data_IF_908192759345
#
_entry.id   IF_908192759345
#
_cell.length_a   1.000
_cell.length_b   1.000
_cell.length_c   1.000
_cell.angle_alpha   90.00
_cell.angle_beta   90.00
_cell.angle_gamma   90.00
#
_symmetry.space_group_name_H-M   'P 1'
#
loop_
_entity.id
_entity.type
_entity.pdbx_description
1 polymer ?
#
# COMPACT_ATOMS: atom_id res chain seq x y z
N UNK A 1 12.84 -9.11 6.11
CA UNK A 1 13.22 -8.08 7.52
C UNK A 1 13.36 -8.68 8.55
N UNK A 2 13.71 -8.02 9.92
CA UNK A 2 13.40 -8.37 11.22
C UNK A 2 12.35 -7.75 11.94
N UNK A 3 11.63 -8.75 12.97
CA UNK A 3 10.34 -8.36 13.80
C UNK A 3 10.71 -8.13 14.79
N UNK A 4 10.74 -6.57 14.84
CA UNK A 4 11.15 -5.72 16.18
C UNK A 4 10.12 -5.61 17.51
N UNK A 5 8.86 -6.03 17.28
CA UNK A 5 7.94 -6.11 18.09
C UNK A 5 6.67 -6.87 17.54
N UNK A 6 6.37 -7.59 18.86
CA UNK A 6 5.28 -8.76 17.87
C UNK A 6 4.31 -8.74 19.41
N UNK A 7 2.86 -8.18 18.78
CA UNK A 7 1.45 -8.10 19.40
C UNK A 7 0.58 -8.78 18.75
N UNK A 8 0.09 -10.12 19.08
CA UNK A 8 -0.76 -11.00 17.74
C UNK A 8 -0.34 -10.82 16.75
N UNK A 9 0.42 -10.80 16.09
CA UNK A 9 0.97 -10.55 14.73
C UNK A 9 0.42 -11.60 13.43
N UNK A 10 0.25 -13.01 14.06
CA UNK A 10 0.04 -13.97 13.05
C UNK A 10 -1.82 -14.10 13.54
N UNK A 11 -2.61 -13.22 14.03
CA UNK A 11 -3.78 -13.31 14.52
C UNK A 11 -4.69 -13.09 13.32
N UNK A 12 -5.65 -13.78 12.28
CA UNK A 12 -6.41 -13.22 11.50
C UNK A 12 -7.46 -11.96 11.85
N UNK A 13 -7.43 -10.99 11.02
CA UNK A 13 -8.17 -9.57 11.15
C UNK A 13 -8.48 -9.80 9.95
N UNK A 14 -9.54 -8.53 9.98
CA UNK A 14 -10.49 -7.60 8.63
C UNK A 14 -9.12 -7.10 8.45
N UNK A 15 -8.81 -6.80 7.19
CA UNK A 15 -7.84 -5.78 6.81
C UNK A 15 -8.37 -4.23 6.22
N UNK A 16 -9.35 -4.47 6.08
CA UNK A 16 -10.25 -3.29 5.19
C UNK A 16 -9.02 -3.09 3.82
N UNK A 17 -9.20 -1.72 4.02
CA UNK A 17 -8.33 -1.38 2.39
C UNK A 17 -7.04 -0.89 2.88
N UNK A 18 -5.83 -1.29 3.52
CA UNK A 18 -5.00 -1.89 3.62
C UNK A 18 -4.54 -3.31 2.75
N UNK A 19 -5.51 -3.55 2.15
CA UNK A 19 -5.68 -4.78 0.97
C UNK A 19 -4.75 -4.18 -0.01
N UNK A 20 -5.41 -2.91 -0.48
CA UNK A 20 -5.15 -1.87 -1.79
C UNK A 20 -3.37 -1.81 -1.96
N UNK A 21 -2.68 -2.56 -0.48
CA UNK A 21 -1.22 -2.21 -0.45
C UNK A 21 -0.95 -3.87 -1.76
N UNK A 22 -1.56 -4.52 -1.87
CA UNK A 22 -1.52 -5.82 -2.36
C UNK A 22 -1.73 -5.74 -3.89
N UNK A 23 -3.05 -4.81 -4.28
CA UNK A 23 -3.45 -4.37 -5.45
C UNK A 23 -2.30 -4.14 -5.94
N UNK A 24 -2.16 -2.25 -5.57
CA UNK A 24 -0.60 -1.96 -5.87
C UNK A 24 0.46 -2.60 -6.22
N UNK A 25 1.25 -3.98 -5.43
CA UNK A 25 2.00 -4.62 -5.85
C UNK A 25 1.74 -5.27 -7.09
N UNK A 26 0.68 -5.96 -7.82
CA UNK A 26 0.28 -6.48 -8.47
C UNK A 26 0.10 -5.37 -9.74
N UNK A 27 -0.34 -4.87 -9.73
CA UNK A 27 -0.29 -3.53 -10.69
C UNK A 27 0.75 -2.75 -11.08
N UNK A 28 2.23 -2.85 -9.93
CA UNK A 28 3.24 -2.46 -10.76
C UNK A 28 3.67 -3.69 -11.33
N UNK A 29 3.70 -4.73 -10.67
CA UNK A 29 4.37 -6.43 -11.25
C UNK A 29 4.09 -6.36 -12.38
N UNK A 30 2.88 -5.82 -13.17
CA UNK A 30 2.04 -6.23 -13.97
C UNK A 30 2.00 -5.54 -15.31
N UNK A 31 1.91 -4.57 -14.72
CA UNK A 31 1.44 -2.92 -15.67
C UNK A 31 2.59 -2.10 -15.69
N UNK A 32 2.58 -0.95 -16.56
CA UNK A 32 3.83 0.64 -16.60
C UNK A 32 2.57 1.03 -16.27
N UNK A 33 3.28 2.49 -16.11
CA UNK A 33 2.65 3.27 -14.87
C UNK A 33 1.87 4.65 -15.98
N UNK A 34 2.40 4.27 -17.38
CA UNK A 34 1.76 4.80 -18.57
C UNK A 34 0.32 3.93 -19.51
N UNK A 35 0.24 3.01 -18.95
CA UNK A 35 -0.63 2.13 -19.26
C UNK A 35 -2.34 2.62 -19.39
N UNK A 36 -2.85 2.91 -20.13
CA UNK A 36 -4.64 3.07 -19.98
C UNK A 36 -5.46 2.39 -19.43
N UNK A 37 -6.22 2.42 -18.54
CA UNK A 37 -7.13 1.93 -17.76
C UNK A 37 -8.72 2.13 -18.10
N UNK A 38 -9.44 1.67 -18.77
CA UNK A 38 -10.85 2.39 -19.06
C UNK A 38 -11.52 1.30 -18.34
N UNK A 39 -12.48 2.36 -17.43
CA UNK A 39 -13.20 1.30 -16.48
C UNK A 39 -14.45 0.72 -17.19
N UNK A 40 -14.93 -0.10 -16.90
CA UNK A 40 -16.51 -0.94 -16.83
C UNK A 40 -17.27 -0.53 -16.09
N UNK A 41 -18.75 -1.15 -16.62
CA UNK A 41 -19.39 -0.69 -15.69
C UNK A 41 -19.10 -1.57 -14.62
N UNK A 42 -18.97 -2.68 -14.08
CA UNK A 42 -18.58 -3.62 -12.77
C UNK A 42 -17.69 -2.92 -12.23
N UNK A 43 -16.41 -2.45 -12.52
CA UNK A 43 -15.86 -1.62 -12.02
C UNK A 43 -16.23 -0.69 -10.97
N UNK A 44 -17.08 0.55 -11.77
CA UNK A 44 -17.63 1.82 -11.38
C UNK A 44 -18.33 1.56 -9.89
N UNK A 45 -19.51 0.37 -10.54
CA UNK A 45 -20.75 0.44 -9.78
C UNK A 45 -20.64 -0.98 -8.74
N UNK A 46 -20.03 -1.67 -8.60
CA UNK A 46 -19.53 -3.09 -8.38
C UNK A 46 -18.77 -2.69 -6.67
N UNK A 47 -19.14 -1.43 -6.06
CA UNK A 47 -18.92 -0.53 -4.87
C UNK A 47 -19.89 -0.61 -3.83
N UNK A 48 -19.48 -0.98 -2.36
CA UNK A 48 -20.95 -0.53 -1.58
C UNK A 48 -21.19 1.05 -1.54
N UNK A 49 -22.32 1.46 -1.40
CA UNK A 49 -22.30 2.79 -1.02
C UNK A 49 -21.79 3.65 0.10
N UNK A 50 -21.48 4.74 -0.47
CA UNK A 50 -20.72 5.69 0.70
C UNK A 50 -19.45 5.18 0.45
N UNK A 51 -18.95 4.01 0.15
CA UNK A 51 -17.49 3.78 0.05
C UNK A 51 -16.77 4.85 -0.14
N UNK A 52 -15.49 4.33 -0.05
CA UNK A 52 -14.81 5.16 -0.29
C UNK A 52 -14.34 5.15 -2.47
N UNK A 53 -14.53 6.06 -2.98
CA UNK A 53 -14.48 6.13 -4.53
C UNK A 53 -13.85 7.72 -5.11
N UNK A 54 -13.76 8.33 -5.78
CA UNK A 54 -12.99 9.01 -6.96
C UNK A 54 -14.27 9.93 -7.90
N UNK A 55 -15.20 9.10 -8.10
CA UNK A 55 -16.15 9.44 -9.01
C UNK A 55 -15.88 9.15 -10.50
N UNK A 56 -14.54 7.71 -10.30
CA UNK A 56 -15.01 7.20 -12.00
C UNK A 56 -16.12 6.75 -12.79
N UNK A 57 -15.80 7.61 -13.86
CA UNK A 57 -17.23 7.25 -15.06
C UNK A 57 -17.34 5.74 -15.10
N UNK A 58 -18.15 5.18 -15.94
CA UNK A 58 -18.11 4.10 -16.85
C UNK A 58 -17.72 4.61 -18.02
N UNK A 59 -16.66 3.74 -18.54
CA UNK A 59 -15.82 4.32 -20.49
C UNK A 59 -15.30 4.94 -20.08
N UNK A 60 -14.72 5.81 -18.95
CA UNK A 60 -13.81 6.63 -18.18
C UNK A 60 -11.96 6.41 -18.56
N UNK A 61 -11.33 6.66 -19.09
CA UNK A 61 -9.76 5.92 -19.19
C UNK A 61 -8.96 6.99 -18.07
N UNK A 62 -7.95 6.27 -17.66
CA UNK A 62 -6.90 6.81 -16.47
C UNK A 62 -5.85 6.49 -17.37
N UNK A 63 -4.93 6.82 -16.75
CA UNK A 63 -3.37 6.15 -17.22
C UNK A 63 -2.98 5.30 -15.56
N UNK A 64 -2.17 4.33 -15.43
CA UNK A 64 -2.41 3.62 -14.02
C UNK A 64 -1.60 4.08 -13.18
N UNK A 65 -0.23 5.50 -13.54
CA UNK A 65 -0.17 6.44 -12.50
C UNK A 65 -1.36 6.96 -11.56
N UNK A 66 -2.09 7.48 -12.45
CA UNK A 66 -3.44 8.55 -12.02
C UNK A 66 -4.48 7.48 -11.37
N UNK A 67 -4.56 5.83 -11.57
CA UNK A 67 -5.18 5.03 -10.81
C UNK A 67 -4.37 5.00 -9.70
N UNK A 68 -2.85 4.37 -9.50
CA UNK A 68 -2.33 4.12 -8.37
C UNK A 68 -2.59 5.41 -7.40
N UNK A 69 -2.28 6.60 -7.65
CA UNK A 69 -2.36 8.09 -6.93
C UNK A 69 -4.52 7.99 -6.40
N UNK A 70 -5.00 7.91 -7.25
CA UNK A 70 -6.50 7.31 -6.66
C UNK A 70 -6.36 6.49 -5.21
N UNK A 71 -5.72 5.26 -5.61
CA UNK A 71 -6.18 4.37 -4.54
C UNK A 71 -4.85 4.89 -3.40
N UNK A 72 -4.27 5.19 -3.36
CA UNK A 72 -3.03 5.42 -2.19
C UNK A 72 -4.06 7.14 -1.47
N UNK A 73 -4.30 7.69 -2.59
CA UNK A 73 -4.57 8.81 -1.53
C UNK A 73 -5.70 9.00 -0.96
N UNK A 74 -6.66 8.17 -1.80
CA UNK A 74 -8.10 8.33 -1.28
C UNK A 74 -8.75 7.03 -0.84
N UNK A 75 -7.96 5.93 -1.62
CA UNK A 75 -8.90 4.42 -1.07
C UNK A 75 -9.59 4.16 -2.00
N UNK A 76 -9.82 4.61 -3.63
CA UNK A 76 -10.53 4.22 -4.06
C UNK A 76 -10.90 2.77 -4.72
N UNK A 77 -12.45 2.69 -4.26
CA UNK A 77 -12.25 1.11 -4.69
C UNK A 77 -12.77 1.03 -5.77
N UNK A 78 -13.26 2.00 -7.11
CA UNK A 78 -13.92 1.26 -8.27
C UNK A 78 -12.08 1.44 -8.99
N UNK A 79 -11.42 2.19 -8.64
CA UNK A 79 -9.98 2.57 -9.19
C UNK A 79 -9.38 0.83 -8.63
N UNK A 80 -9.15 0.20 -7.63
CA UNK A 80 -9.12 -0.96 -7.51
C UNK A 80 -9.61 -1.84 -7.70
N UNK A 81 -10.97 -2.02 -8.22
CA UNK A 81 -11.77 -3.05 -9.22
C UNK A 81 -11.12 -3.02 -10.42
N UNK A 82 -10.70 -1.68 -10.95
CA UNK A 82 -10.21 -1.29 -12.50
C UNK A 82 -8.91 -1.52 -12.85
N UNK A 83 -7.85 -1.56 -11.71
CA UNK A 83 -6.83 -2.49 -11.31
C UNK A 83 -6.98 -4.23 -11.90
N UNK A 84 -7.74 -4.43 -11.07
CA UNK A 84 -7.98 -6.08 -10.88
C UNK A 84 -8.49 -6.69 -12.45
N UNK A 85 -9.28 -5.90 -13.14
CA UNK A 85 -9.80 -6.16 -14.54
C UNK A 85 -8.59 -5.59 -15.90
N UNK A 86 -7.50 -4.78 -15.25
CA UNK A 86 -6.85 -4.71 -16.23
C UNK A 86 -5.42 -5.73 -16.16
N UNK A 87 -5.31 -6.39 -14.83
CA UNK A 87 -4.40 -7.20 -14.57
C UNK A 87 -4.93 -8.60 -15.33
N UNK A 88 -5.74 -8.83 -14.54
CA UNK A 88 -6.40 -10.12 -14.85
C UNK A 88 -7.91 -10.77 -15.35
N UNK A 89 -8.28 -9.67 -16.17
CA UNK A 89 -9.42 -9.57 -16.29
C UNK A 89 -10.87 -9.84 -15.76
N UNK A 90 -10.51 -10.09 -14.35
CA UNK A 90 -12.13 -9.72 -13.42
C UNK A 90 -11.37 -9.58 -11.67
N UNK A 91 -12.09 -8.94 -11.33
CA UNK A 91 -11.91 -8.76 -9.44
C UNK A 91 -11.46 -10.19 -8.73
N UNK A 92 -12.73 -11.54 -9.38
CA UNK A 92 -12.47 -12.90 -8.79
C UNK A 92 -11.12 -13.65 -9.37
N UNK A 93 -10.84 -13.01 -10.36
CA UNK A 93 -9.39 -14.12 -11.16
C UNK A 93 -8.20 -12.94 -10.38
N UNK A 94 -8.45 -11.62 -10.20
CA UNK A 94 -6.68 -11.04 -9.52
C UNK A 94 -7.07 -11.32 -8.02
N UNK A 95 -8.15 -11.65 -7.21
CA UNK A 95 -7.93 -12.06 -5.68
C UNK A 95 -7.40 -13.48 -5.43
N UNK A 96 -7.82 -14.30 -6.61
CA UNK A 96 -7.01 -15.56 -6.62
C UNK A 96 -5.66 -15.32 -6.27
N UNK A 97 -4.69 -14.29 -7.87
CA UNK A 97 -4.01 -14.05 -8.12
C UNK A 97 -2.90 -13.22 -6.58
N UNK A 98 -3.90 -12.13 -5.96
CA UNK A 98 -3.36 -11.67 -5.02
C UNK A 98 -2.83 -12.89 -3.92
N UNK A 99 -4.47 -14.09 -3.54
CA UNK A 99 -3.86 -14.67 -2.69
C UNK A 99 -2.49 -15.65 -3.16
N UNK A 100 -2.02 -16.02 -4.17
CA UNK A 100 -0.93 -17.03 -4.56
C UNK A 100 0.13 -15.67 -4.68
N UNK A 101 -0.13 -14.69 -4.75
CA UNK A 101 1.27 -13.95 -4.37
C UNK A 101 1.58 -13.47 -2.80
N UNK A 102 0.64 -13.55 -2.16
CA UNK A 102 0.91 -13.36 -0.73
C UNK A 102 1.61 -14.41 -0.01
N UNK A 103 1.18 -15.48 -0.67
CA UNK A 103 1.79 -17.34 -0.63
C UNK A 103 3.21 -17.41 -0.68
N UNK A 104 3.70 -16.65 -1.59
CA UNK A 104 4.83 -16.69 -2.49
C UNK A 104 5.74 -15.60 -2.36
N UNK A 105 5.52 -14.55 -1.44
CA UNK A 105 5.69 -13.48 -0.45
C UNK A 105 5.87 -14.40 1.07
N UNK A 106 5.70 -15.10 1.83
CA UNK A 106 5.56 -16.05 3.05
C UNK A 106 4.04 -16.19 3.49
N UNK A 107 3.38 -15.49 3.30
CA UNK A 107 2.03 -15.27 4.27
C UNK A 107 1.15 -16.50 4.22
N UNK A 108 1.04 -16.93 5.37
CA UNK A 108 0.39 -18.32 6.02
C UNK A 108 -0.67 -18.08 6.31
N UNK A 109 -1.44 -16.69 6.49
CA UNK A 109 -2.83 -16.66 7.22
C UNK A 109 -3.71 -15.66 6.32
N UNK A 110 -3.24 -15.51 5.05
CA UNK A 110 -3.87 -14.22 4.42
C UNK A 110 -4.69 -14.75 2.90
N UNK A 111 -6.22 -14.42 2.71
CA UNK A 111 -6.81 -14.92 1.76
C UNK A 111 -7.63 -13.50 1.15
N UNK A 112 -7.50 -13.17 0.15
CA UNK A 112 -7.88 -12.52 -0.69
C UNK A 112 -9.04 -12.78 -1.42
N UNK A 113 -10.79 -12.20 -1.49
CA UNK A 113 -11.84 -12.25 -2.15
C UNK A 113 -11.98 -10.82 -3.10
N UNK A 114 -11.09 -9.87 -2.52
CA UNK A 114 -11.56 -8.72 -3.57
C UNK A 114 -10.16 -7.63 -4.10
N UNK A 115 -10.49 -7.08 -4.40
CA UNK A 115 -9.08 -5.71 -4.64
C UNK A 115 -9.32 -4.76 -3.68
N UNK A 116 -10.04 -4.38 -2.75
CA UNK A 116 -10.69 -2.90 -2.44
C UNK A 116 -10.48 -3.14 -1.06
N UNK A 117 -10.86 -4.52 -0.65
CA UNK A 117 -10.83 -4.44 1.07
C UNK A 117 -11.71 -4.07 1.37
N UNK A 118 -13.24 -4.24 0.72
CA UNK A 118 -14.35 -4.20 1.15
C UNK A 118 -14.77 -5.59 1.85
N UNK A 119 -16.04 -5.55 3.03
CA UNK A 119 -15.57 -6.90 3.95
C UNK A 119 -16.72 -8.13 3.42
N UNK A 120 -15.79 -9.43 3.60
CA UNK A 120 -16.31 -10.35 3.36
C UNK A 120 -15.22 -11.29 4.61
N UNK A 121 -15.85 -12.22 4.90
CA UNK A 121 -15.48 -13.14 6.17
C UNK A 121 -14.32 -14.08 5.86
N UNK A 122 -14.37 -14.18 4.24
CA UNK A 122 -13.03 -14.58 3.76
C UNK A 122 -12.17 -13.91 3.72
N UNK A 123 -12.17 -12.85 3.67
CA UNK A 123 -11.43 -11.69 3.05
C UNK A 123 -10.31 -11.04 4.83
N UNK A 124 -9.32 -11.97 4.58
CA UNK A 124 -8.90 -12.08 6.33
C UNK A 124 -7.39 -11.91 5.78
N UNK A 125 -6.18 -11.27 6.95
CA UNK A 125 -4.86 -11.04 6.81
C UNK A 125 -4.49 -11.51 8.12
N UNK A 126 -3.03 -11.13 8.36
CA UNK A 126 -2.36 -10.49 9.88
C UNK A 126 -1.21 -9.66 9.27
N UNK A 127 -1.29 -9.28 10.56
CA UNK A 127 -0.33 -7.74 10.61
C UNK A 127 0.93 -8.32 10.34
N UNK A 128 1.48 -9.53 10.49
CA UNK A 128 2.76 -10.11 10.34
C UNK A 128 2.92 -10.41 8.62
N UNK A 129 1.72 -11.18 7.87
CA UNK A 129 1.52 -10.79 6.55
C UNK A 129 1.57 -9.59 5.61
N UNK A 130 0.74 -8.98 6.31
CA UNK A 130 0.83 -7.04 5.69
C UNK A 130 2.20 -6.59 5.69
N UNK A 131 3.25 -6.99 6.85
CA UNK A 131 4.73 -6.14 6.71
C UNK A 131 5.29 -7.10 5.25
N UNK A 132 5.05 -8.28 5.14
CA UNK A 132 5.70 -8.85 4.26
C UNK A 132 5.05 -8.47 2.88
N UNK A 133 3.75 -7.98 2.58
CA UNK A 133 3.11 -7.87 1.58
C UNK A 133 4.04 -6.03 1.44
N UNK A 134 3.82 -5.37 2.68
CA UNK A 134 4.33 -3.74 2.72
C UNK A 134 5.89 -3.86 2.03
N UNK A 135 6.71 -5.01 3.05
CA UNK A 135 8.06 -4.78 2.13
C UNK A 135 8.33 -5.01 1.16
N UNK A 136 7.86 -5.97 0.27
CA UNK A 136 7.82 -6.08 -1.19
C UNK A 136 7.56 -4.73 -2.06
N UNK A 137 6.26 -4.35 -1.48
CA UNK A 137 6.18 -3.17 -2.58
C UNK A 137 6.67 -1.72 -2.10
N UNK A 138 7.78 -2.07 -1.22
CA UNK A 138 9.28 -1.05 -0.96
C UNK A 138 9.95 -1.49 -1.88
N UNK A 139 10.14 -2.13 -2.52
CA UNK A 139 11.13 -2.34 -4.01
C UNK A 139 11.07 -1.57 -4.80
N UNK A 140 9.43 -1.20 -4.84
CA UNK A 140 9.24 -0.36 -6.56
C UNK A 140 9.59 0.35 -6.23
N UNK A 141 10.12 1.71 -6.82
CA UNK A 141 11.00 2.89 -6.79
C UNK A 141 9.22 3.46 -7.41
N UNK A 142 8.69 3.08 -8.02
CA UNK A 142 7.30 4.04 -8.75
C UNK A 142 6.62 4.35 -7.09
N UNK A 143 6.15 3.01 -6.54
CA UNK A 143 5.95 3.38 -5.16
C UNK A 143 6.36 4.25 -4.55
N UNK A 144 7.62 4.05 -4.24
CA UNK A 144 8.54 4.92 -3.35
C UNK A 144 8.41 6.93 -3.70
N UNK A 145 8.30 6.56 -5.18
CA UNK A 145 7.50 7.71 -5.96
C UNK A 145 6.48 8.82 -5.42
N UNK A 146 5.51 8.11 -5.31
CA UNK A 146 4.54 8.15 -4.99
C UNK A 146 3.36 8.39 -3.63
N UNK A 147 4.01 7.24 -2.81
CA UNK A 147 3.40 6.49 -1.19
C UNK A 147 3.68 8.15 -0.05
N UNK A 148 4.57 9.47 -0.36
CA UNK A 148 4.72 10.50 0.87
C UNK A 148 3.71 11.54 -0.32
N UNK A 149 3.31 11.57 -1.30
CA UNK A 149 2.46 12.18 -1.88
C UNK A 149 0.97 12.87 -0.69
N UNK A 150 0.72 13.84 -0.49
CA UNK A 150 -0.31 14.75 0.33
C UNK A 150 -1.48 14.77 -0.73
N UNK A 151 -0.99 15.08 -2.19
CA UNK A 151 -1.97 15.58 -3.11
C UNK A 151 -1.51 15.44 -4.44
N UNK A 152 -2.38 15.19 -5.64
CA UNK A 152 -2.43 15.14 -6.74
C UNK A 152 -3.32 15.42 -7.49
N UNK A 153 -3.33 16.24 -8.52
CA UNK A 153 -4.38 16.80 -9.85
C UNK A 153 -4.41 15.64 -11.02
N UNK A 154 -5.84 14.92 -11.28
CA UNK A 154 -6.02 14.54 -12.13
C UNK A 154 -6.65 15.04 -13.51
N UNK A 155 -6.18 15.70 -14.37
CA UNK A 155 -6.42 16.68 -15.57
C UNK A 155 -7.69 16.21 -16.04
N UNK A 156 -8.30 17.09 -16.66
CA UNK A 156 -9.69 16.49 -17.53
C UNK A 156 -9.56 15.66 -18.37
N UNK A 157 -10.17 14.47 -18.30
CA UNK A 157 -9.93 12.73 -18.98
C UNK A 157 -11.47 12.85 -20.42
N UNK A 158 -11.38 11.75 -21.22
CA UNK A 158 -12.18 11.45 -22.30
C UNK A 158 -13.45 11.72 -21.62
N UNK A 159 -13.88 11.22 -20.46
CA UNK A 159 -15.46 11.92 -20.12
C UNK A 159 -15.83 12.89 -18.94
N UNK A 160 -14.51 13.39 -18.59
CA UNK A 160 -14.70 14.38 -17.01
C UNK A 160 -14.00 15.44 -17.87
N UNK A 161 -14.43 16.89 -17.43
CA UNK A 161 -13.96 18.12 -17.75
C UNK A 161 -13.58 18.77 -16.89
N UNK A 162 -13.40 18.57 -15.73
CA UNK A 162 -12.70 19.37 -14.31
C UNK A 162 -11.49 18.32 -14.18
N UNK A 163 -10.91 19.31 -13.83
CA UNK A 163 -10.00 18.47 -13.10
C UNK A 163 -9.80 18.19 -11.20
N UNK A 164 -9.81 16.73 -10.90
CA UNK A 164 -9.96 15.96 -9.84
C UNK A 164 -8.48 16.76 -8.77
N UNK A 165 -9.13 16.65 -7.67
CA UNK A 165 -8.33 17.18 -7.02
C UNK A 165 -8.07 16.22 -5.86
N UNK A 166 -6.82 15.31 -5.40
CA UNK A 166 -7.03 14.62 -4.75
C UNK A 166 -5.96 14.77 -3.46
N UNK A 167 -6.75 14.53 -2.33
CA UNK A 167 -6.09 14.64 -0.45
C UNK A 167 -5.85 14.02 -0.59
N UNK A 168 -4.80 13.15 0.31
CA UNK A 168 -3.98 12.78 1.58
C UNK A 168 -4.91 12.12 2.38
N UNK A 169 -5.26 10.73 2.88
CA UNK A 169 -6.00 10.32 4.17
C UNK A 169 -5.24 9.69 4.97
N UNK A 170 -4.06 9.83 4.83
CA UNK A 170 -3.12 9.57 6.08
C UNK A 170 -2.60 10.97 7.12
N UNK A 171 -3.24 10.90 7.76
CA UNK A 171 -3.02 11.50 8.81
C UNK A 171 -1.03 11.92 9.32
N UNK A 172 -0.58 10.65 9.58
CA UNK A 172 1.13 10.94 9.86
C UNK A 172 1.69 11.77 8.81
N UNK A 173 1.24 11.81 7.49
CA UNK A 173 2.12 12.36 6.84
C UNK A 173 1.83 13.73 6.79
N UNK A 174 0.58 14.46 7.29
CA UNK A 174 0.23 15.44 7.18
C UNK A 174 0.73 16.87 8.31
N UNK A 175 1.69 17.65 7.64
CA UNK A 175 2.23 18.12 8.87
C UNK A 175 0.97 19.08 9.88
N UNK A 176 -0.32 19.49 9.33
CA UNK A 176 -0.93 19.91 10.02
C UNK A 176 -1.79 19.32 10.96
N UNK A 177 -1.86 18.13 11.40
CA UNK A 177 -2.25 16.92 11.82
C UNK A 177 -1.85 16.79 13.31
N UNK A 178 -2.76 16.67 13.92
CA UNK A 178 -2.12 16.17 15.48
C UNK A 178 -1.51 14.97 15.80
N UNK A 179 -1.34 14.04 14.55
CA UNK A 179 -0.74 12.63 14.23
C UNK A 179 -0.04 12.43 13.42
N UNK A 180 0.69 13.89 12.81
CA UNK A 180 1.84 13.59 12.23
C UNK A 180 3.29 13.38 12.54
N UNK A 181 3.54 12.12 11.89
CA UNK A 181 5.35 11.75 12.55
C UNK A 181 6.13 12.23 11.10
N UNK A 182 7.32 12.86 12.02
CA UNK A 182 8.19 13.48 10.84
C UNK A 182 8.80 12.62 9.74
N UNK A 183 9.38 11.37 10.50
CA UNK A 183 10.12 10.48 9.85
C UNK A 183 9.16 9.36 9.00
N UNK A 184 7.64 9.31 9.05
CA UNK A 184 6.98 8.87 7.82
C UNK A 184 6.64 9.20 6.87
N UNK A 185 7.28 8.13 5.59
CA UNK A 185 7.19 8.38 4.13
C UNK A 185 6.43 8.09 3.75
N UNK A 186 5.08 6.95 4.44
CA UNK A 186 4.16 6.52 3.44
C UNK A 186 3.25 5.29 4.36
N UNK A 187 2.45 4.96 3.32
CA UNK A 187 1.04 4.06 4.17
C UNK A 187 -0.09 4.16 3.52
N UNK A 188 -0.53 3.19 4.25
CA UNK A 188 -2.03 2.93 3.36
C UNK A 188 -3.02 2.82 5.10
N UNK A 189 -4.21 3.39 5.23
CA UNK A 189 -5.44 3.58 6.49
C UNK A 189 -6.42 2.56 5.90
N UNK A 190 -6.89 2.33 6.64
CA UNK A 190 -8.27 1.21 6.22
C UNK A 190 -9.14 1.29 7.47
N UNK A 191 -10.61 1.22 7.07
CA UNK A 191 -11.66 1.55 7.79
C UNK A 191 -12.82 0.33 7.04
N UNK A 192 -13.31 -0.42 7.91
CA UNK A 192 -14.40 -1.65 8.24
C UNK A 192 -15.01 -1.22 8.96
N UNK A 193 -16.57 -1.47 9.47
CA UNK A 193 -17.21 -2.09 11.00
C UNK A 193 -16.80 -3.31 11.48
N UNK A 194 -16.49 -4.27 10.47
CA UNK A 194 -15.89 -5.26 11.08
C UNK A 194 -14.29 -5.35 11.14
N UNK A 195 -13.47 -4.53 10.75
CA UNK A 195 -12.05 -4.50 10.70
C UNK A 195 -11.69 -3.51 11.28
N UNK A 196 -12.73 -2.60 12.13
CA UNK A 196 -12.22 -1.51 12.87
C UNK A 196 -10.65 -0.49 12.27
N UNK A 197 -10.33 0.26 12.79
CA UNK A 197 -9.17 1.06 11.93
C UNK A 197 -8.11 0.31 11.72
N UNK A 198 -7.39 0.28 10.63
CA UNK A 198 -6.01 -0.29 10.15
C UNK A 198 -4.94 0.38 9.61
N UNK A 199 -3.84 0.36 9.65
CA UNK A 199 -3.29 1.10 9.50
C UNK A 199 -1.70 0.32 8.53
N UNK A 200 -0.89 0.05 7.92
CA UNK A 200 0.37 0.62 7.54
C UNK A 200 1.42 1.50 6.65
N UNK A 201 1.98 1.77 8.05
CA UNK A 201 3.06 3.17 8.03
C UNK A 201 4.73 2.39 7.78
N UNK A 202 5.04 3.59 6.91
CA UNK A 202 6.61 3.02 6.31
C UNK A 202 6.98 4.65 7.23
N UNK A 203 7.98 4.26 7.75
CA UNK A 203 8.70 5.83 8.46
C UNK A 203 10.52 5.28 7.84
N UNK A 204 11.17 6.28 7.92
CA UNK A 204 12.89 6.28 7.91
C UNK A 204 13.43 7.19 8.56
N UNK A 205 14.87 6.57 9.34
CA UNK A 205 15.23 7.65 10.07
C UNK A 205 16.67 6.78 9.91
N UNK A 206 18.04 7.84 9.31
CA UNK A 206 19.22 7.60 9.65
C UNK A 206 19.51 5.88 9.01
N UNK A 207 18.90 5.97 7.67
CA UNK A 207 18.86 4.53 6.78
C UNK A 207 18.29 3.27 7.46
N UNK A 208 17.47 3.71 8.15
CA UNK A 208 16.88 2.74 9.03
C UNK A 208 15.51 2.92 8.39
N UNK A 209 14.68 1.96 8.08
CA UNK A 209 13.36 1.96 7.17
C UNK A 209 12.65 1.19 7.93
N UNK A 210 11.65 1.61 8.84
CA UNK A 210 10.58 0.76 9.83
C UNK A 210 9.14 0.22 9.07
N UNK A 211 8.80 -0.98 9.17
CA UNK A 211 7.32 -0.92 8.81
C UNK A 211 5.92 -0.98 9.92
N UNK A 212 5.30 -0.30 10.40
CA UNK A 212 4.19 -0.77 11.52
C UNK A 212 3.21 -0.90 10.80
N UNK A 213 2.60 -2.02 11.19
CA UNK A 213 1.17 -2.68 11.07
C UNK A 213 0.19 -3.07 11.78
N UNK A 214 -0.72 -1.84 12.08
CA UNK A 214 -1.67 -2.09 13.47
C UNK A 214 -3.20 -1.87 12.73
N UNK A 215 -3.60 -3.06 13.22
CA UNK A 215 -4.92 -3.60 13.29
C UNK A 215 -5.98 -3.73 14.57
N UNK A 216 -7.29 -3.22 13.48
CA UNK A 216 -7.82 -3.75 15.10
C UNK A 216 -8.32 -2.57 16.00
N UNK A 217 -7.54 -1.03 15.77
CA UNK A 217 -8.07 -0.11 16.83
C UNK A 217 -9.30 0.03 16.57
N UNK A 218 -9.97 1.01 18.04
CA UNK A 218 -10.77 1.86 17.74
C UNK A 218 -10.05 3.60 17.99
N UNK A 219 -11.27 3.96 17.25
CA UNK A 219 -10.83 5.89 17.01
C UNK A 219 -9.63 5.69 16.24
N UNK A 220 -8.95 6.65 16.55
CA UNK A 220 -7.49 7.09 16.49
C UNK A 220 -6.85 6.47 16.58
N UNK A 221 -6.45 5.37 17.73
CA UNK A 221 -5.61 4.95 18.06
C UNK A 221 -4.60 3.92 17.60
N UNK A 222 -5.22 3.94 16.03
CA UNK A 222 -4.14 3.14 15.13
C UNK A 222 -2.80 4.31 14.51
N UNK A 223 -3.27 5.59 15.15
CA UNK A 223 -1.84 6.22 14.83
C UNK A 223 -0.94 6.82 16.13
N UNK A 224 -1.54 6.54 17.40
CA UNK A 224 -0.53 6.59 18.35
C UNK A 224 0.09 5.63 18.82
N UNK A 225 -0.28 4.51 18.25
CA UNK A 225 -0.04 3.20 18.86
C UNK A 225 1.42 2.81 17.44
N UNK A 226 0.86 3.39 16.50
CA UNK A 226 1.77 3.31 15.45
C UNK A 226 3.22 4.21 15.76
N UNK A 227 2.96 5.36 16.08
CA UNK A 227 3.59 6.33 16.37
C UNK A 227 4.68 6.01 17.57
N UNK A 228 4.10 4.99 18.96
CA UNK A 228 4.91 4.48 19.69
C UNK A 228 5.51 3.10 19.18
N UNK A 229 5.34 2.67 18.19
CA UNK A 229 6.36 1.46 17.35
C UNK A 229 7.85 1.78 16.75
N UNK A 230 7.19 3.14 16.44
CA UNK A 230 8.71 3.81 15.52
C UNK A 230 9.14 4.58 16.60
N UNK A 231 8.82 5.03 17.28
CA UNK A 231 9.70 5.79 18.45
C UNK A 231 10.39 4.53 19.23
N UNK A 232 9.73 3.61 19.99
CA UNK A 232 10.52 2.10 20.14
C UNK A 232 11.36 1.25 19.23
N UNK A 233 11.25 1.74 17.68
CA UNK A 233 11.90 1.00 17.11
C UNK A 233 13.65 1.64 16.85
N UNK A 234 13.46 3.22 15.97
CA UNK A 234 14.08 3.91 15.91
C UNK A 234 15.09 4.26 17.70
N UNK A 235 14.78 4.31 18.55
CA UNK A 235 15.31 3.90 20.09
C UNK A 235 15.87 2.95 20.01
N UNK A 236 16.35 1.48 19.78
CA UNK A 236 16.31 0.50 20.19
C UNK A 236 17.08 -0.47 19.02
N UNK A 237 17.11 0.41 18.03
CA UNK A 237 17.80 -0.10 16.90
C UNK A 237 18.43 0.83 15.86
N UNK A 238 19.27 0.49 15.22
CA UNK A 238 20.00 1.56 14.05
C UNK A 238 20.72 0.52 13.06
N UNK A 239 20.56 1.34 11.36
CA UNK A 239 21.29 0.56 10.54
C UNK A 239 22.70 0.56 10.97
N UNK A 240 23.58 -0.66 10.62
CA UNK A 240 25.47 -0.34 10.78
C UNK A 240 25.76 -0.61 9.49
N UNK A 241 26.50 0.40 8.67
CA UNK A 241 26.83 -0.40 7.64
C UNK A 241 27.84 -0.98 8.13
N UNK A 242 28.33 -2.67 7.62
CA UNK A 242 29.38 -3.31 8.50
C UNK A 242 30.66 -2.94 7.47
N UNK A 243 30.29 -3.25 6.29
CA UNK A 243 31.01 -2.84 4.85
C UNK A 243 30.83 -2.49 3.90
N UNK A 244 31.58 -1.56 2.67
CA UNK A 244 31.32 -1.93 1.41
C UNK A 244 31.95 -2.86 0.54
N UNK A 245 31.75 -3.20 -0.67
CA UNK A 245 31.96 -4.18 -1.93
C UNK A 245 33.71 -3.38 -1.98
N UNK A 246 33.76 -1.99 -1.98
CA UNK A 246 34.89 -1.27 -2.03
C UNK A 246 36.16 -2.03 -1.05
N UNK A 247 35.65 -2.02 -0.07
CA UNK A 247 36.46 -2.08 1.68
C UNK A 247 37.29 -3.79 0.84
N UNK A 248 36.24 -4.64 -0.07
CA UNK A 248 36.77 -6.21 -0.23
C UNK A 248 37.58 -6.23 -2.12
N UNK A 249 37.72 -4.79 -2.59
CA UNK A 249 38.10 -4.76 -3.72
C UNK A 249 39.77 -4.70 -3.84
N UNK A 250 40.52 -5.82 -4.06
CA UNK A 250 41.94 -5.31 -4.42
C UNK A 250 42.37 -5.32 -6.05
N UNK A 251 42.98 -4.29 -6.40
CA UNK A 251 43.59 -4.53 -7.70
C UNK A 251 44.98 -5.52 -7.79
N UNK A 252 44.48 -6.00 -8.71
CA UNK A 252 45.76 -7.34 -8.93
C UNK A 252 46.01 -6.57 -9.95
N UNK A 253 48.05 -6.45 -10.26
CA UNK A 253 48.59 -6.11 -11.14
C UNK A 253 48.97 -7.05 -12.63
N UNK A 254 47.97 -6.79 -13.47
CA UNK A 254 48.24 -8.27 -14.48
C UNK A 254 49.54 -7.35 -15.06
N UNK A 255 50.62 -8.38 -15.11
CA UNK A 255 51.96 -8.18 -15.76
C UNK A 255 51.66 -9.15 -16.93
N UNK A 256 51.87 -8.04 -18.23
CA UNK A 256 51.97 -9.15 -19.45
C UNK A 256 53.46 -9.69 -19.96
N UNK A 257 53.39 -11.09 -20.08
CA UNK A 257 54.35 -11.66 -20.10
C UNK A 257 54.50 -11.75 -21.90
#
# INVERSE_FOLDING_TARGET
>A
GEILYDKDADKKMYPASITKLMTILLALENGKLTDEITFSHDAVYNIEPGSAHIAILEGETLTLEQVLRAIILRSANEASNGVAEYVDGSVEAFAKHMTERAKELGCTNTNFVNANGLFDENHYTTAHDMALIARELLKHEEYRSMMSETDYEIPPTNLQTETRYLHGQHQMLNPNSIYYYKDAIGGKTGYTVEAGNTLVTYAERDGLTLIAVVMKCNGAEHYTDTAALFDYGFANYASVKIAAVSDYTSTIPVTET
#
